data_IF_972732772724
#
_entry.id   IF_972732772724
#
_cell.length_a   1.000
_cell.length_b   1.000
_cell.length_c   1.000
_cell.angle_alpha   90.00
_cell.angle_beta   90.00
_cell.angle_gamma   90.00
#
_symmetry.space_group_name_H-M   'P 1'
#
loop_
_entity.id
_entity.type
_entity.pdbx_description
1 polymer ?
#
# COMPACT_ATOMS: atom_id res chain seq x y z
N UNK A 1 -2.24 -0.40 -10.79
CA UNK A 1 -3.63 -0.02 -10.13
C UNK A 1 -4.34 -0.82 -9.04
N UNK A 2 -4.43 -1.21 -7.79
CA UNK A 2 -4.76 -2.00 -7.02
C UNK A 2 -6.07 -1.15 -6.56
N UNK A 3 -7.21 -2.24 -5.93
CA UNK A 3 -8.15 -2.11 -5.12
C UNK A 3 -8.40 -2.88 -4.26
N UNK A 4 -8.72 -1.96 -3.11
CA UNK A 4 -9.38 -3.32 -1.82
C UNK A 4 -10.68 -2.83 -1.43
N UNK A 5 -11.47 -3.65 -1.18
CA UNK A 5 -13.04 -3.40 -1.25
C UNK A 5 -13.79 -4.42 -0.38
N UNK A 6 -14.27 -4.22 0.71
CA UNK A 6 -14.59 -4.94 1.62
C UNK A 6 -15.61 -4.15 2.71
N UNK A 7 -16.82 -4.66 3.31
CA UNK A 7 -17.36 -3.21 4.99
C UNK A 7 -16.64 -2.92 5.62
N UNK A 8 -15.07 -3.37 6.14
CA UNK A 8 -13.99 -2.93 6.87
C UNK A 8 -13.06 -1.90 6.37
N UNK A 9 -13.07 -1.48 4.86
CA UNK A 9 -12.52 -0.83 4.27
C UNK A 9 -12.81 0.51 4.65
N UNK A 10 -11.67 1.46 4.90
CA UNK A 10 -11.92 2.98 5.02
C UNK A 10 -12.11 3.29 3.02
N UNK A 11 -12.90 3.87 2.55
CA UNK A 11 -12.76 4.36 1.24
C UNK A 11 -11.91 5.65 1.18
N UNK A 12 -10.92 5.71 0.09
CA UNK A 12 -10.06 6.55 -0.39
C UNK A 12 -9.21 6.14 -1.27
N UNK A 13 -8.40 7.35 -1.30
CA UNK A 13 -7.15 7.13 -2.73
C UNK A 13 -5.93 7.39 -1.35
N UNK A 14 -5.31 5.86 -1.15
CA UNK A 14 -3.96 5.77 -0.77
C UNK A 14 -2.28 5.59 -1.60
N UNK A 15 -1.46 6.27 -1.17
CA UNK A 15 -0.37 6.24 -1.35
C UNK A 15 -0.27 7.89 -2.41
N UNK A 16 1.07 8.45 -3.20
CA UNK A 16 1.34 9.60 -3.97
C UNK A 16 0.17 9.47 -5.49
N UNK A 17 -0.43 10.75 -5.73
CA UNK A 17 -0.62 10.78 -7.39
C UNK A 17 0.66 10.63 -8.05
N UNK A 18 0.87 9.64 -9.09
CA UNK A 18 2.12 9.82 -10.07
C UNK A 18 1.95 11.28 -10.93
N UNK A 19 3.32 11.51 -11.09
CA UNK A 19 3.54 12.97 -11.47
C UNK A 19 3.36 12.60 -13.01
N UNK A 20 2.69 13.86 -13.90
CA UNK A 20 2.78 13.61 -15.02
C UNK A 20 3.70 14.20 -15.82
N UNK A 21 4.87 14.90 -15.32
CA UNK A 21 6.32 15.48 -15.76
C UNK A 21 7.40 14.51 -15.60
N UNK A 22 7.16 14.22 -14.11
CA UNK A 22 8.54 13.18 -13.71
C UNK A 22 8.31 11.83 -14.15
N UNK A 23 8.68 11.60 -15.15
CA UNK A 23 8.62 10.06 -15.72
C UNK A 23 9.79 9.28 -15.29
N UNK A 24 9.81 8.07 -15.51
CA UNK A 24 10.59 6.84 -15.23
C UNK A 24 12.11 6.76 -16.58
N UNK A 25 13.11 6.49 -16.27
CA UNK A 25 13.97 6.52 -17.74
C UNK A 25 12.84 6.04 -18.93
N UNK A 26 12.04 5.51 -18.97
CA UNK A 26 11.22 4.38 -19.99
C UNK A 26 10.12 5.09 -20.15
N UNK A 27 10.02 6.93 -19.59
CA UNK A 27 9.11 7.71 -20.37
C UNK A 27 7.85 7.09 -19.85
N UNK A 28 7.51 6.48 -18.30
CA UNK A 28 6.41 5.85 -18.01
C UNK A 28 6.05 6.68 -16.47
N UNK A 29 4.90 7.01 -15.94
CA UNK A 29 4.46 7.61 -14.22
C UNK A 29 5.25 6.23 -13.84
N UNK A 30 6.10 6.86 -12.94
CA UNK A 30 6.52 6.45 -12.06
C UNK A 30 5.85 5.96 -10.50
N UNK A 31 6.40 4.75 -10.21
CA UNK A 31 5.44 4.31 -9.27
C UNK A 31 5.68 5.08 -7.84
N UNK A 32 4.50 5.24 -7.24
CA UNK A 32 4.61 5.95 -6.25
C UNK A 32 3.94 5.22 -4.30
N UNK A 33 3.71 4.10 -4.99
CA UNK A 33 3.58 3.56 -3.73
C UNK A 33 4.53 1.98 -3.64
N UNK A 34 4.96 2.30 -2.87
CA UNK A 34 5.44 0.29 -2.08
C UNK A 34 4.36 -0.29 -1.96
N UNK A 35 4.80 -1.60 -2.63
CA UNK A 35 3.41 -2.48 -2.62
C UNK A 35 3.70 -3.54 -1.46
N UNK A 36 4.93 -3.25 -0.55
CA UNK A 36 5.17 -4.41 0.68
C UNK A 36 4.35 -3.65 1.82
N UNK A 37 4.16 -2.41 1.36
CA UNK A 37 2.91 -1.72 2.64
C UNK A 37 1.78 -1.90 2.43
N UNK A 38 1.43 -2.26 1.27
CA UNK A 38 -0.35 -3.02 1.08
C UNK A 38 -0.13 -4.27 1.77
N UNK A 39 1.21 -4.87 1.63
CA UNK A 39 1.09 -6.58 2.43
C UNK A 39 0.48 -6.08 4.08
N UNK A 40 1.84 -5.16 4.24
CA UNK A 40 1.76 -4.80 5.80
C UNK A 40 0.48 -4.56 6.03
N UNK A 41 -0.35 -3.98 5.53
CA UNK A 41 -1.40 -3.00 5.79
C UNK A 41 -2.67 -4.30 6.01
N UNK A 42 -2.73 -5.49 4.81
CA UNK A 42 -3.67 -6.21 5.08
C UNK A 42 -3.56 -7.32 6.04
N UNK A 43 -2.08 -7.61 6.27
CA UNK A 43 -1.76 -8.52 7.43
C UNK A 43 -2.00 -8.30 9.31
N UNK A 44 -1.65 -6.61 9.01
CA UNK A 44 -1.88 -6.54 10.55
C UNK A 44 -3.34 -6.15 10.31
N UNK A 45 -3.75 -5.08 9.91
CA UNK A 45 -5.56 -4.55 9.95
C UNK A 45 -6.84 -5.65 9.36
N UNK A 46 -6.70 -6.26 7.99
CA UNK A 46 -7.40 -7.12 8.49
C UNK A 46 -7.14 -8.66 8.14
N UNK A 47 -5.95 -9.40 8.29
CA UNK A 47 -5.79 -10.41 9.05
C UNK A 47 -5.25 -10.59 10.95
N UNK A 48 -4.82 -9.00 11.41
CA UNK A 48 -4.73 -8.78 12.62
C UNK A 48 -3.48 -9.53 12.94
N UNK A 49 -2.49 -9.95 12.04
CA UNK A 49 -0.73 -10.53 12.92
C UNK A 49 -0.11 -9.43 13.14
N UNK A 50 0.64 -9.89 13.63
CA UNK A 50 1.45 -8.87 14.26
C UNK A 50 3.06 -8.78 13.96
N UNK A 51 3.41 -10.13 13.13
CA UNK A 51 4.51 -10.59 13.35
C UNK A 51 4.66 -10.34 11.91
N UNK A 52 3.64 -9.40 11.06
CA UNK A 52 4.35 -8.74 9.68
C UNK A 52 5.77 -8.46 9.19
N UNK A 53 6.44 -7.98 10.17
CA UNK A 53 7.40 -7.13 9.82
C UNK A 53 8.65 -8.80 9.58
N UNK A 54 8.51 -9.94 10.03
CA UNK A 54 9.31 -11.06 10.02
C UNK A 54 9.32 -11.61 8.84
N UNK A 55 7.88 -12.01 8.65
CA UNK A 55 7.19 -12.51 6.93
C UNK A 55 8.02 -11.48 6.03
N UNK A 56 7.79 -10.04 6.33
CA UNK A 56 8.16 -9.14 4.52
C UNK A 56 9.53 -8.97 4.90
N UNK A 57 10.37 -9.00 6.13
CA UNK A 57 11.96 -9.23 5.88
C UNK A 57 11.62 -7.54 6.27
N UNK A 58 11.34 -6.83 6.95
CA UNK A 58 11.07 -5.13 7.30
C UNK A 58 10.04 -4.84 7.31
N UNK A 59 9.57 -3.83 8.39
CA UNK A 59 8.60 -2.96 8.85
C UNK A 59 8.11 -1.83 7.92
N UNK A 60 7.56 -1.71 7.40
CA UNK A 60 6.70 -0.76 5.82
C UNK A 60 5.31 -0.07 6.64
N UNK A 61 5.51 0.92 6.61
CA UNK A 61 4.34 1.94 7.24
C UNK A 61 2.71 1.99 6.34
N UNK A 62 2.13 1.05 7.89
CA UNK A 62 0.85 0.40 7.38
C UNK A 62 -0.15 2.09 6.43
N UNK A 63 -1.06 1.47 5.93
CA UNK A 63 -1.88 2.57 5.58
C UNK A 63 -3.16 2.76 6.33
N UNK A 64 -3.80 3.56 6.74
CA UNK A 64 -5.39 3.69 7.49
C UNK A 64 -6.26 3.29 6.86
N UNK A 65 -6.12 1.97 6.74
CA UNK A 65 -7.21 1.50 5.65
C UNK A 65 -8.41 1.13 6.02
N UNK A 66 -8.35 0.47 7.47
CA UNK A 66 -8.95 -0.67 7.66
C UNK A 66 -9.37 0.05 9.30
N UNK A 67 -11.07 -0.23 9.75
CA UNK A 67 -11.82 0.39 10.82
C UNK A 67 -11.82 -0.30 12.10
#
# INVERSE_FOLDING_TARGET
NMFVVGNQVKGGHYGELPSLTKLNPEDNLAYTTDFRRVYQTVIEGWLGHRGSGELLGGNYQPFDMFA
#
